data_IF_879993670742
#
_entry.id   IF_879993670742
#
_cell.length_a   1.000
_cell.length_b   1.000
_cell.length_c   1.000
_cell.angle_alpha   90.00
_cell.angle_beta   90.00
_cell.angle_gamma   90.00
#
_symmetry.space_group_name_H-M   'P 1'
#
loop_
_entity.id
_entity.type
_entity.pdbx_description
1 polymer ?
#
# COMPACT_ATOMS: atom_id res chain seq x y z
N UNK A 1 28.15 10.36 8.56
CA UNK A 1 28.05 9.26 8.44
C UNK A 1 26.61 9.01 8.00
N UNK A 2 26.28 8.72 7.15
CA UNK A 2 24.80 8.52 6.11
C UNK A 2 24.04 7.96 7.47
N UNK A 3 22.91 8.13 7.61
CA UNK A 3 21.70 7.35 8.34
C UNK A 3 21.89 6.11 7.77
N UNK A 4 21.07 5.17 8.68
CA UNK A 4 20.99 3.95 7.84
C UNK A 4 19.70 3.78 7.04
N UNK A 5 18.66 5.06 7.42
CA UNK A 5 18.14 5.24 6.44
C UNK A 5 18.03 5.82 5.62
N UNK A 6 19.20 6.70 4.66
CA UNK A 6 19.77 7.23 3.54
C UNK A 6 20.40 6.04 3.05
N UNK A 7 20.71 5.00 3.55
CA UNK A 7 21.77 3.95 2.92
C UNK A 7 20.46 3.00 1.98
N UNK A 8 19.38 3.01 3.09
CA UNK A 8 17.98 1.54 2.69
C UNK A 8 17.84 2.67 1.70
N UNK A 9 17.45 3.93 1.54
CA UNK A 9 16.45 4.42 0.37
C UNK A 9 17.45 4.63 -0.86
N UNK A 10 18.58 4.57 -0.69
CA UNK A 10 19.65 4.48 -2.00
C UNK A 10 19.27 3.65 -2.58
N UNK A 11 19.68 2.26 -2.13
CA UNK A 11 19.41 0.53 -2.87
C UNK A 11 18.70 0.20 -3.37
N UNK A 12 18.24 -0.72 -4.15
CA UNK A 12 16.96 -1.35 -4.65
C UNK A 12 16.17 -1.53 -3.32
N UNK A 13 14.68 -1.42 -3.88
CA UNK A 13 13.98 -0.81 -2.91
C UNK A 13 12.80 -2.26 -2.62
N UNK A 14 12.59 -2.73 -1.41
CA UNK A 14 11.33 -3.88 -1.75
C UNK A 14 10.27 -2.64 -0.88
N UNK A 15 9.01 -2.51 -1.92
CA UNK A 15 7.98 -2.02 -1.53
C UNK A 15 6.98 -2.48 -0.76
N UNK A 16 6.67 -2.39 0.64
CA UNK A 16 5.05 -3.15 0.99
C UNK A 16 3.81 -2.05 0.56
N UNK A 17 2.98 -2.60 -0.33
CA UNK A 17 1.83 -1.34 -0.08
C UNK A 17 0.71 -1.78 0.74
N UNK A 18 0.81 -0.92 1.65
CA UNK A 18 -0.94 -1.01 2.38
C UNK A 18 -1.76 0.13 1.69
N UNK A 19 -3.19 -0.37 1.36
CA UNK A 19 -3.95 0.60 0.61
C UNK A 19 -4.48 0.70 -0.65
N UNK A 20 -4.44 1.48 -1.54
CA UNK A 20 -5.25 1.55 -2.71
C UNK A 20 -4.27 0.47 -3.54
N UNK A 21 -4.90 -0.14 -4.32
CA UNK A 21 -4.16 -0.84 -5.65
C UNK A 21 -3.50 0.42 -6.30
N UNK A 22 -4.22 1.18 -6.75
CA UNK A 22 -3.82 1.66 -7.94
C UNK A 22 -2.56 2.84 -7.79
N UNK A 23 -2.40 2.86 -6.04
CA UNK A 23 -1.07 3.12 -5.68
C UNK A 23 0.35 1.91 -6.11
N UNK A 24 0.16 1.01 -5.74
CA UNK A 24 1.33 -0.02 -5.90
C UNK A 24 1.12 -0.37 -7.38
N UNK A 25 0.25 -0.08 -8.64
CA UNK A 25 0.53 -0.23 -10.01
C UNK A 25 0.90 1.08 -10.24
N UNK A 26 1.18 2.37 -9.66
CA UNK A 26 2.25 3.32 -9.90
C UNK A 26 3.40 2.93 -8.94
N UNK A 27 3.44 2.46 -8.07
CA UNK A 27 4.59 2.02 -7.55
C UNK A 27 5.63 1.00 -8.65
N UNK A 28 4.71 0.24 -9.44
CA UNK A 28 5.15 -1.27 -10.07
C UNK A 28 5.60 -0.88 -11.34
N UNK A 29 5.23 0.17 -11.48
CA UNK A 29 5.46 1.33 -13.22
C UNK A 29 7.09 2.04 -12.74
N UNK A 30 7.36 2.43 -11.24
CA UNK A 30 8.31 2.92 -11.15
C UNK A 30 9.51 2.30 -10.36
N UNK A 31 9.01 1.49 -9.95
CA UNK A 31 10.48 0.50 -9.11
C UNK A 31 10.40 -0.77 -9.09
N UNK A 32 11.37 -1.66 -8.58
CA UNK A 32 11.71 -2.99 -8.96
C UNK A 32 10.51 -4.38 -8.35
N UNK A 33 10.63 -3.70 -6.70
CA UNK A 33 9.68 -4.63 -6.34
C UNK A 33 8.24 -4.32 -5.22
N UNK A 34 7.25 -4.84 -5.95
CA UNK A 34 6.17 -4.39 -4.67
C UNK A 34 5.34 -5.19 -4.83
N UNK A 35 4.90 -5.21 -3.01
CA UNK A 35 3.67 -6.84 -2.85
C UNK A 35 2.90 -5.43 -2.17
N UNK A 36 1.79 -5.89 -2.78
CA UNK A 36 0.45 -4.85 -2.55
C UNK A 36 -0.30 -6.19 -1.58
N UNK A 37 -0.34 -5.76 -0.12
CA UNK A 37 -1.20 -6.16 0.88
C UNK A 37 -2.97 -6.12 0.82
N UNK A 38 -3.65 -7.27 0.76
CA UNK A 38 -4.86 -7.50 0.90
C UNK A 38 -5.62 -7.34 2.22
N UNK A 39 -5.38 -5.98 3.17
CA UNK A 39 -5.68 -5.85 4.07
C UNK A 39 -7.26 -4.81 4.54
N UNK A 40 -7.70 -5.93 5.05
CA UNK A 40 -8.94 -5.34 6.10
C UNK A 40 -8.90 -5.24 7.46
N UNK A 41 -9.45 -4.16 7.93
CA UNK A 41 -9.82 -4.09 9.42
C UNK A 41 -10.40 -5.36 10.04
N UNK A 42 -9.63 -5.63 11.16
CA UNK A 42 -9.63 -6.59 11.55
C UNK A 42 -11.32 -7.11 12.12
N UNK A 43 -12.17 -6.01 12.69
CA UNK A 43 -13.49 -6.30 13.46
C UNK A 43 -14.07 -5.94 11.90
N UNK A 44 -14.04 -6.18 10.97
CA UNK A 44 -14.97 -6.74 9.85
C UNK A 44 -15.69 -4.76 9.27
N UNK A 45 -15.84 -4.03 10.04
CA UNK A 45 -16.77 -3.11 9.79
C UNK A 45 -18.32 -3.38 10.23
N UNK A 46 -19.09 -2.35 9.94
CA UNK A 46 -20.57 -1.95 9.48
C UNK A 46 -20.82 -2.63 8.07
N UNK A 47 -21.25 -4.05 7.29
CA UNK A 47 -20.98 -4.22 6.28
C UNK A 47 -22.32 -3.27 5.38
N UNK A 48 -22.89 -2.54 6.54
CA UNK A 48 -24.35 -2.06 5.55
C UNK A 48 -23.53 -0.52 5.46
N UNK A 49 -22.82 0.03 6.07
CA UNK A 49 -22.07 1.40 6.03
C UNK A 49 -21.38 1.39 4.85
N UNK A 50 -20.37 0.10 4.80
CA UNK A 50 -19.20 -0.36 3.97
C UNK A 50 -20.12 -0.45 2.63
N UNK A 51 -21.34 -1.39 2.58
CA UNK A 51 -22.04 -1.35 1.02
C UNK A 51 -22.47 0.20 0.40
N UNK A 52 -22.98 1.17 1.52
CA UNK A 52 -23.09 2.29 1.27
C UNK A 52 -22.03 3.46 0.79
N UNK A 53 -20.78 2.74 1.64
CA UNK A 53 -19.69 3.84 1.03
C UNK A 53 -19.33 3.44 -0.67
N UNK A 54 -19.10 2.08 -0.58
CA UNK A 54 -18.81 1.75 -1.64
C UNK A 54 -19.79 2.36 -3.06
N UNK A 55 -20.69 2.78 -2.81
CA UNK A 55 -21.87 3.38 -3.84
C UNK A 55 -21.73 4.31 -4.29
N UNK A 56 -20.97 5.67 -3.14
CA UNK A 56 -20.63 6.82 -3.40
C UNK A 56 -18.96 6.39 -4.18
N UNK A 57 -18.33 5.74 -3.98
CA UNK A 57 -16.82 5.76 -4.51
C UNK A 57 -16.88 4.98 -5.71
#
# INVERSE_FOLDING_TARGET
>A
MTEPIDDLLRGPLVIVNLGLRGFAESLEAQADDVVQVDWLPPAGGDAEMIDLLDKLL
#
